data_IF_463598010358
#
_entry.id   IF_463598010358
#
_cell.length_a   1.000
_cell.length_b   1.000
_cell.length_c   1.000
_cell.angle_alpha   90.00
_cell.angle_beta   90.00
_cell.angle_gamma   90.00
#
_symmetry.space_group_name_H-M   'P 1'
#
loop_
_entity.id
_entity.type
_entity.pdbx_description
1 polymer ?
#
# COMPACT_ATOMS: atom_id res chain seq x y z
N UNK A 1 15.33 6.43 -1.36
CA UNK A 1 14.61 5.72 -0.03
C UNK A 1 15.39 5.80 1.27
N UNK A 2 15.07 6.80 2.46
CA UNK A 2 15.54 6.56 3.55
C UNK A 2 15.05 4.91 4.19
N UNK A 3 15.69 4.20 4.48
CA UNK A 3 15.79 2.73 5.13
C UNK A 3 16.21 2.82 6.41
N UNK A 4 16.80 3.27 7.18
CA UNK A 4 17.06 4.03 8.89
C UNK A 4 17.39 5.45 9.08
N UNK A 5 17.11 5.66 10.24
CA UNK A 5 17.79 6.56 10.85
C UNK A 5 18.13 6.69 12.32
N UNK A 6 18.80 7.00 12.86
CA UNK A 6 19.80 7.03 13.79
C UNK A 6 20.07 8.56 14.32
N UNK A 7 19.42 9.11 15.42
CA UNK A 7 19.54 10.34 16.10
C UNK A 7 20.14 10.44 17.06
N UNK A 8 21.02 11.37 17.65
CA UNK A 8 21.88 11.38 18.89
C UNK A 8 21.83 12.68 19.46
N UNK A 9 21.76 13.03 20.99
CA UNK A 9 21.49 14.02 21.65
C UNK A 9 22.17 15.45 21.36
N UNK A 10 23.32 15.10 20.51
CA UNK A 10 24.55 16.48 20.10
C UNK A 10 23.64 16.73 18.65
N UNK A 11 22.73 16.52 18.05
CA UNK A 11 21.55 16.97 16.71
C UNK A 11 22.74 16.18 15.92
N UNK A 12 23.91 15.20 15.60
CA UNK A 12 24.25 14.77 14.55
C UNK A 12 23.24 12.90 14.43
N UNK A 13 23.94 12.80 13.53
CA UNK A 13 22.96 11.25 13.13
C UNK A 13 23.74 10.70 11.70
N UNK A 14 22.91 9.37 11.68
CA UNK A 14 23.25 8.91 10.76
C UNK A 14 21.82 8.26 9.99
N UNK A 15 21.95 8.24 8.96
CA UNK A 15 20.78 7.66 8.14
C UNK A 15 21.32 6.43 7.00
N UNK A 16 21.05 5.58 6.53
CA UNK A 16 20.79 4.39 5.56
C UNK A 16 19.68 4.88 4.24
N UNK A 17 20.19 5.05 3.15
CA UNK A 17 19.45 5.36 2.00
C UNK A 17 19.54 4.64 0.59
N UNK A 18 18.38 3.92 0.42
CA UNK A 18 18.52 2.87 -0.93
C UNK A 18 17.90 3.78 -2.00
N UNK A 19 18.81 3.69 -3.42
CA UNK A 19 18.27 4.24 -4.68
C UNK A 19 18.90 2.91 -5.32
N UNK A 20 17.31 2.13 -5.45
CA UNK A 20 17.57 0.94 -6.84
C UNK A 20 18.31 1.38 -8.39
N UNK A 21 18.40 2.94 -8.63
CA UNK A 21 18.80 3.06 -10.01
C UNK A 21 20.10 3.69 -10.09
N UNK A 22 20.87 3.69 -9.19
CA UNK A 22 22.48 3.56 -8.23
C UNK A 22 23.18 2.83 -8.67
N UNK A 23 24.31 2.63 -9.00
CA UNK A 23 25.09 1.78 -9.88
C UNK A 23 25.56 0.97 -8.29
N UNK A 24 25.73 2.12 -7.22
CA UNK A 24 25.60 1.44 -6.13
C UNK A 24 23.96 1.68 -5.06
N UNK A 25 23.63 0.42 -5.02
CA UNK A 25 22.22 1.40 -4.95
C UNK A 25 21.97 1.57 -3.10
N UNK A 26 22.56 1.34 -1.70
CA UNK A 26 22.79 1.83 -0.60
C UNK A 26 23.76 2.40 -0.09
N UNK A 27 23.37 3.60 0.71
CA UNK A 27 24.71 4.95 1.03
C UNK A 27 24.07 5.08 2.62
N UNK A 28 24.95 5.12 3.15
CA UNK A 28 25.15 5.45 4.67
C UNK A 28 25.43 6.78 4.43
N UNK A 29 24.53 7.59 5.24
CA UNK A 29 25.13 9.25 5.28
C UNK A 29 24.93 9.70 6.72
N UNK A 30 25.85 10.46 7.24
CA UNK A 30 25.77 11.07 8.24
C UNK A 30 24.76 12.69 8.38
N UNK A 31 24.81 13.04 8.89
CA UNK A 31 23.76 14.02 9.20
C UNK A 31 23.60 15.33 10.29
N UNK A 32 23.89 16.04 10.27
CA UNK A 32 23.46 17.12 11.25
C UNK A 32 22.11 17.52 11.58
N UNK A 33 21.17 17.92 12.56
CA UNK A 33 20.00 18.51 12.46
C UNK A 33 20.22 19.77 13.18
N UNK A 34 19.75 20.93 12.44
CA UNK A 34 19.25 22.39 12.75
C UNK A 34 18.15 22.48 12.21
N UNK A 35 17.26 23.71 13.06
CA UNK A 35 15.82 23.94 13.14
C UNK A 35 14.63 23.23 12.20
N UNK A 36 15.51 21.68 12.44
CA UNK A 36 13.99 20.91 11.36
C UNK A 36 14.61 20.63 10.37
N UNK A 37 15.87 20.81 9.73
CA UNK A 37 16.86 21.02 8.62
C UNK A 37 17.79 19.54 8.39
N UNK A 38 18.02 18.80 7.59
CA UNK A 38 19.20 17.83 8.07
C UNK A 38 19.73 17.81 6.86
N UNK A 39 21.36 18.03 6.85
CA UNK A 39 22.32 18.29 6.09
C UNK A 39 23.10 17.29 6.29
N UNK A 40 23.22 16.35 4.97
CA UNK A 40 23.59 15.00 4.66
C UNK A 40 25.36 15.60 4.60
N UNK A 41 26.26 14.38 4.89
CA UNK A 41 27.76 14.32 4.72
C UNK A 41 28.37 13.02 4.97
N UNK A 42 29.56 12.84 4.32
CA UNK A 42 30.22 11.95 4.79
C UNK A 42 29.68 10.07 4.39
N UNK A 43 29.36 10.10 3.32
CA UNK A 43 28.54 8.71 2.38
C UNK A 43 29.44 7.93 2.32
N UNK A 44 29.04 6.75 2.78
CA UNK A 44 29.30 5.31 2.32
C UNK A 44 28.57 4.43 1.24
N UNK A 45 29.08 4.42 0.14
CA UNK A 45 28.20 3.77 -0.82
C UNK A 45 28.30 2.27 -0.59
N UNK A 46 27.20 0.95 -0.81
CA UNK A 46 27.40 0.06 -0.72
C UNK A 46 26.72 -0.57 -2.22
N UNK A 47 27.11 -1.56 -2.49
CA UNK A 47 26.39 -2.92 -3.45
C UNK A 47 25.48 -3.74 -3.03
N UNK A 48 26.03 -3.97 -1.61
CA UNK A 48 24.94 -5.00 -0.93
C UNK A 48 24.51 -4.59 0.28
N UNK A 49 22.87 -4.81 0.86
CA UNK A 49 22.19 -4.18 1.80
C UNK A 49 23.48 -4.32 3.28
N UNK A 50 23.59 -5.60 3.20
CA UNK A 50 24.02 -6.14 4.58
C UNK A 50 25.37 -5.74 5.08
N UNK A 51 26.14 -5.33 4.10
CA UNK A 51 27.44 -4.06 4.32
C UNK A 51 27.09 -2.72 4.42
N UNK A 52 25.90 -2.13 3.70
CA UNK A 52 25.76 -1.08 4.17
C UNK A 52 25.06 -0.75 5.45
N UNK A 53 24.72 -1.89 6.09
CA UNK A 53 23.93 -2.17 7.58
C UNK A 53 25.41 -2.42 8.44
N UNK A 54 26.05 -2.87 8.51
CA UNK A 54 27.22 -3.55 9.25
C UNK A 54 27.76 -1.89 9.01
N UNK A 55 28.00 -1.39 7.88
CA UNK A 55 29.01 -0.06 7.31
C UNK A 55 27.85 0.87 8.39
N UNK A 56 26.58 1.16 8.86
CA UNK A 56 25.57 2.13 9.78
C UNK A 56 26.08 2.03 10.72
N UNK A 57 25.73 1.03 11.36
CA UNK A 57 25.80 -0.09 13.40
C UNK A 57 27.22 0.63 13.63
N UNK A 58 28.50 -0.11 12.60
CA UNK A 58 29.47 1.02 12.76
C UNK A 58 29.83 1.85 12.67
N UNK A 59 29.27 2.29 12.34
CA UNK A 59 29.79 4.22 12.47
C UNK A 59 28.83 5.06 13.32
N UNK A 60 27.44 4.37 13.61
CA UNK A 60 27.04 4.82 14.71
C UNK A 60 27.30 4.52 15.99
N UNK A 61 27.75 3.31 16.27
CA UNK A 61 28.48 2.95 17.67
C UNK A 61 30.01 3.64 17.39
N UNK A 62 30.97 3.54 16.52
CA UNK A 62 32.13 4.08 16.53
C UNK A 62 31.88 5.31 17.01
N UNK A 63 31.08 6.17 16.65
CA UNK A 63 30.87 7.92 16.75
C UNK A 63 30.44 8.17 17.83
N UNK A 64 29.31 7.05 18.45
CA UNK A 64 28.38 6.93 20.07
C UNK A 64 29.71 6.78 21.24
N UNK A 65 30.83 6.08 21.06
CA UNK A 65 31.84 5.81 21.96
C UNK A 65 32.95 7.08 21.81
N UNK A 66 33.00 7.51 20.60
CA UNK A 66 34.24 8.94 20.40
C UNK A 66 33.47 9.80 21.00
N UNK A 67 32.13 10.32 20.68
CA UNK A 67 31.41 11.54 21.20
C UNK A 67 31.11 11.61 22.52
N UNK A 68 30.65 10.16 23.05
CA UNK A 68 29.72 10.09 24.37
C UNK A 68 28.35 10.97 24.08
N UNK A 69 27.77 10.58 23.30
CA UNK A 69 26.42 10.71 23.06
C UNK A 69 25.43 9.64 23.25
N UNK A 70 24.14 9.66 23.44
CA UNK A 70 23.01 8.97 23.42
C UNK A 70 22.64 8.92 22.62
N UNK A 71 21.95 7.79 22.15
CA UNK A 71 20.99 7.75 20.81
C UNK A 71 19.42 8.36 21.42
N UNK A 72 19.12 9.44 21.11
CA UNK A 72 17.86 10.19 21.37
C UNK A 72 16.93 9.63 21.00
N UNK A 73 16.48 8.92 21.84
CA UNK A 73 15.06 8.19 21.48
C UNK A 73 14.18 9.39 20.61
N UNK A 74 13.57 9.40 19.86
CA UNK A 74 12.62 9.99 18.71
C UNK A 74 11.43 9.60 20.15
N UNK A 75 10.98 10.50 20.96
CA UNK A 75 9.77 10.66 21.32
C UNK A 75 8.89 10.97 20.06
N UNK A 76 7.48 10.26 20.09
CA UNK A 76 6.77 9.43 19.12
C UNK A 76 6.25 9.82 18.28
N UNK A 77 7.42 10.75 17.26
CA UNK A 77 6.99 10.75 15.71
C UNK A 77 7.54 9.47 14.70
N UNK A 78 7.68 8.78 15.58
CA UNK A 78 8.14 7.68 14.86
C UNK A 78 6.75 6.91 14.42
N UNK A 79 6.25 6.87 13.60
CA UNK A 79 4.34 6.60 13.37
C UNK A 79 4.55 5.40 13.03
N UNK A 80 4.44 4.40 14.11
CA UNK A 80 4.74 3.01 13.81
C UNK A 80 3.45 2.14 12.99
N UNK A 81 3.89 1.10 12.45
CA UNK A 81 2.81 0.55 11.43
C UNK A 81 2.31 -0.68 12.16
N UNK A 82 1.38 -0.86 12.54
CA UNK A 82 0.84 -2.25 13.36
C UNK A 82 -0.04 -3.21 12.39
N UNK A 83 0.30 -4.56 12.56
CA UNK A 83 -0.37 -5.35 11.61
C UNK A 83 -0.50 -6.10 12.28
N UNK A 84 -2.12 -7.24 11.63
CA UNK A 84 -2.65 -8.17 12.68
C UNK A 84 -2.90 -9.54 11.92
N UNK A 85 -2.11 -10.50 12.25
CA UNK A 85 -2.16 -11.94 11.65
C UNK A 85 -3.98 -12.51 12.47
N UNK A 86 -4.37 -12.17 10.61
CA UNK A 86 -5.65 -12.85 10.57
C UNK A 86 -5.71 -14.55 10.82
N UNK A 87 -5.06 -15.60 9.76
CA UNK A 87 -5.18 -16.80 9.50
C UNK A 87 -4.16 -17.85 10.02
N UNK A 88 -3.58 -17.14 11.58
CA UNK A 88 -2.95 -18.41 11.91
C UNK A 88 -1.98 -17.72 12.93
N UNK A 89 -1.55 -18.18 14.38
CA UNK A 89 -0.91 -17.63 15.48
C UNK A 89 0.05 -17.20 14.81
N UNK A 90 0.95 -16.41 15.95
CA UNK A 90 1.95 -15.70 15.46
C UNK A 90 3.28 -16.39 16.19
N UNK A 91 4.00 -17.21 14.98
CA UNK A 91 5.43 -17.83 15.50
C UNK A 91 6.08 -17.72 14.55
N UNK A 92 7.63 -18.18 14.56
CA UNK A 92 8.58 -18.19 13.70
C UNK A 92 8.27 -18.54 12.13
N UNK A 93 8.52 -17.84 11.23
CA UNK A 93 8.00 -17.87 10.18
C UNK A 93 7.05 -17.48 9.41
N UNK A 94 6.19 -16.86 10.43
CA UNK A 94 4.59 -16.33 10.32
C UNK A 94 4.51 -15.03 9.67
N UNK A 95 5.53 -13.89 10.31
CA UNK A 95 5.88 -12.67 9.80
C UNK A 95 6.67 -12.68 8.88
N UNK A 96 7.06 -11.13 8.39
CA UNK A 96 8.23 -10.90 7.93
C UNK A 96 9.64 -10.45 9.00
N UNK A 97 10.51 -11.24 9.13
CA UNK A 97 11.64 -10.65 9.99
C UNK A 97 12.64 -10.76 9.17
N UNK A 98 12.28 -9.80 8.25
CA UNK A 98 13.36 -9.13 7.16
C UNK A 98 14.30 -8.14 8.22
N UNK A 99 15.82 -7.98 7.62
CA UNK A 99 17.15 -7.58 7.90
C UNK A 99 16.73 -5.82 8.66
N UNK A 100 16.42 -5.41 7.73
CA UNK A 100 16.02 -3.57 7.06
C UNK A 100 14.69 -3.35 8.57
N UNK A 101 13.69 -4.40 8.32
CA UNK A 101 12.76 -3.81 8.69
C UNK A 101 11.89 -5.01 9.91
N UNK A 102 12.15 -4.93 11.05
CA UNK A 102 12.09 -6.04 12.06
C UNK A 102 11.13 -5.54 13.05
N UNK A 103 10.51 -6.64 13.46
CA UNK A 103 9.15 -6.18 14.75
C UNK A 103 10.19 -5.87 15.77
N UNK A 104 9.20 -4.33 15.79
CA UNK A 104 9.07 -3.89 17.41
C UNK A 104 8.89 -4.15 18.37
N UNK A 105 7.56 -4.71 18.18
CA UNK A 105 6.50 -5.15 19.21
C UNK A 105 5.74 -6.25 18.49
N UNK A 106 5.49 -7.26 19.64
CA UNK A 106 4.13 -8.03 18.87
C UNK A 106 3.45 -8.44 20.53
N UNK A 107 1.97 -8.55 19.99
CA UNK A 107 0.83 -9.09 20.98
C UNK A 107 0.69 -10.21 20.37
N UNK A 108 1.01 -11.49 21.20
CA UNK A 108 0.40 -12.81 20.96
C UNK A 108 -0.78 -13.51 21.88
N UNK A 109 -1.94 -13.60 21.18
CA UNK A 109 -3.20 -14.01 21.83
C UNK A 109 -3.69 -14.85 21.91
N UNK A 110 -3.57 -15.48 23.14
CA UNK A 110 -3.58 -16.98 23.00
C UNK A 110 -5.14 -17.73 22.49
N UNK A 111 -5.96 -17.02 22.49
CA UNK A 111 -7.15 -17.60 21.26
C UNK A 111 -7.33 -16.28 19.99
N UNK A 112 -8.48 -16.55 19.09
CA UNK A 112 -8.35 -15.37 18.16
C UNK A 112 -9.55 -14.56 18.64
N UNK A 113 -9.39 -13.08 18.75
CA UNK A 113 -10.15 -12.39 19.21
C UNK A 113 -10.78 -11.21 18.56
N UNK A 114 -11.65 -10.06 18.73
CA UNK A 114 -12.39 -9.35 17.80
C UNK A 114 -11.15 -8.18 18.10
N UNK A 115 -10.96 -7.12 17.01
CA UNK A 115 -9.86 -6.07 16.27
C UNK A 115 -11.27 -5.28 16.28
N UNK A 116 -10.63 -4.31 17.51
CA UNK A 116 -11.33 -2.84 17.25
C UNK A 116 -11.66 -2.22 16.64
N UNK A 117 -12.77 -2.04 15.94
CA UNK A 117 -12.61 -0.62 14.83
C UNK A 117 -12.78 -1.69 13.57
N UNK A 118 -11.86 -2.76 13.26
CA UNK A 118 -12.44 -3.81 12.37
C UNK A 118 -13.09 -4.85 11.82
N UNK A 119 -13.29 -5.26 10.81
CA UNK A 119 -14.13 -6.32 10.29
C UNK A 119 -13.75 -8.07 10.64
N UNK A 120 -12.69 -7.96 11.36
CA UNK A 120 -12.02 -9.04 11.11
C UNK A 120 -11.12 -9.73 12.23
N UNK A 121 -11.42 -11.13 12.84
CA UNK A 121 -10.26 -11.21 14.33
C UNK A 121 -8.93 -11.56 13.77
N UNK A 122 -8.14 -11.22 14.81
CA UNK A 122 -6.81 -11.79 15.08
C UNK A 122 -6.33 -12.86 15.88
N UNK A 123 -5.20 -13.28 16.00
CA UNK A 123 -4.29 -14.42 16.58
C UNK A 123 -3.36 -13.57 17.05
N UNK A 124 -3.17 -11.85 16.92
CA UNK A 124 -2.30 -11.07 17.62
C UNK A 124 -1.45 -10.40 16.71
N UNK A 125 -0.70 -9.40 17.37
CA UNK A 125 -0.34 -7.63 16.13
C UNK A 125 0.86 -8.18 16.51
N UNK A 126 1.63 -7.12 14.94
CA UNK A 126 2.85 -6.82 14.90
C UNK A 126 2.70 -5.33 14.50
N UNK A 127 4.02 -4.64 15.58
CA UNK A 127 4.38 -3.51 15.11
C UNK A 127 5.79 -3.39 14.68
N UNK A 128 5.37 -2.57 13.56
CA UNK A 128 6.69 -2.08 12.80
C UNK A 128 7.30 -0.84 12.72
N UNK A 129 8.65 -0.41 12.60
CA UNK A 129 9.38 1.08 12.95
C UNK A 129 8.47 1.16 11.20
N UNK A 130 8.60 0.49 10.36
CA UNK A 130 8.22 0.71 8.62
C UNK A 130 7.19 0.11 8.03
N UNK A 131 6.79 0.73 7.72
CA UNK A 131 5.43 -0.04 6.27
C UNK A 131 6.07 -1.26 5.81
N UNK A 132 5.35 -2.29 6.18
CA UNK A 132 5.24 -3.51 5.13
C UNK A 132 5.18 -3.27 3.63
N UNK A 133 5.67 -4.39 2.69
CA UNK A 133 5.60 -3.95 1.47
C UNK A 133 3.84 -5.16 1.04
N UNK A 134 3.33 -4.37 0.41
CA UNK A 134 1.89 -5.12 -0.15
C UNK A 134 2.46 -6.66 -0.43
N UNK A 135 3.32 -7.30 -0.85
CA UNK A 135 4.25 -8.26 -1.13
C UNK A 135 3.90 -9.02 0.01
N UNK A 136 4.77 -8.59 0.74
CA UNK A 136 5.05 -8.82 2.35
C UNK A 136 4.07 -9.17 3.28
N UNK A 137 2.70 -8.37 3.23
CA UNK A 137 1.63 -8.37 3.79
C UNK A 137 0.91 -9.53 2.89
N UNK A 138 0.89 -9.69 1.79
CA UNK A 138 0.03 -11.15 1.14
C UNK A 138 0.76 -12.63 1.74
N UNK A 139 2.01 -12.29 1.62
CA UNK A 139 3.42 -13.86 2.08
C UNK A 139 2.38 -13.88 3.35
N UNK A 140 2.61 -13.29 4.03
CA UNK A 140 2.20 -13.44 5.43
C UNK A 140 1.08 -13.55 5.88
N UNK A 141 0.13 -12.79 4.64
CA UNK A 141 -1.56 -12.96 5.16
C UNK A 141 -1.69 -11.74 6.31
N UNK A 142 -0.71 -10.75 6.47
CA UNK A 142 -0.99 -9.89 7.88
C UNK A 142 -1.75 -8.58 6.82
N UNK A 143 -2.64 -8.22 8.00
CA UNK A 143 -3.65 -7.20 7.61
C UNK A 143 -3.60 -5.47 8.42
N UNK A 144 -2.96 -4.81 7.39
CA UNK A 144 -2.78 -3.68 8.03
C UNK A 144 -3.91 -2.84 9.27
N UNK A 145 -3.40 -1.91 10.29
CA UNK A 145 -4.70 -1.74 11.07
C UNK A 145 -5.14 -0.42 10.63
N UNK A 146 -6.20 0.30 10.59
CA UNK A 146 -6.88 1.42 10.10
C UNK A 146 -6.39 2.34 10.40
N UNK A 147 -5.63 2.56 11.58
CA UNK A 147 -4.71 3.38 12.00
C UNK A 147 -3.55 4.09 11.74
N UNK A 148 -2.88 2.92 11.13
CA UNK A 148 -1.49 3.45 10.04
C UNK A 148 -1.74 4.44 8.83
N UNK A 149 -0.66 5.36 8.83
CA UNK A 149 -0.65 6.31 8.51
C UNK A 149 -1.01 6.54 7.33
N UNK A 150 -0.88 4.90 5.93
CA UNK A 150 -1.12 4.86 4.70
C UNK A 150 -2.58 4.67 4.40
N UNK A 151 -3.05 3.64 5.57
CA UNK A 151 -4.09 3.28 5.50
C UNK A 151 -5.53 4.47 6.22
N UNK A 152 -4.95 5.73 6.69
CA UNK A 152 -5.83 6.92 7.71
C UNK A 152 -5.85 7.63 5.71
N UNK A 153 -4.88 8.02 5.18
CA UNK A 153 -4.62 8.41 3.85
C UNK A 153 -5.56 7.96 2.35
N UNK A 154 -5.64 6.59 3.11
CA UNK A 154 -6.72 5.86 1.86
C UNK A 154 -7.69 6.38 2.14
N UNK A 155 -7.96 5.99 2.97
CA UNK A 155 -9.68 6.06 3.77
C UNK A 155 -10.11 7.49 3.82
N UNK A 156 -9.35 8.51 4.40
CA UNK A 156 -9.66 9.97 3.97
C UNK A 156 -9.88 10.35 2.07
N UNK A 157 -8.79 9.65 1.50
CA UNK A 157 -8.93 10.07 -0.09
C UNK A 157 -10.44 9.43 -0.90
N UNK A 158 -10.56 7.93 -0.25
CA UNK A 158 -11.90 7.49 -0.48
C UNK A 158 -13.12 8.13 0.23
N UNK A 159 -13.25 8.53 1.38
CA UNK A 159 -14.00 9.35 2.17
C UNK A 159 -14.69 10.16 1.17
N UNK A 160 -13.54 11.05 0.27
CA UNK A 160 -13.82 12.30 0.00
C UNK A 160 -14.44 12.08 -1.55
N UNK A 161 -14.14 10.82 -2.11
CA UNK A 161 -15.01 10.40 -3.11
C UNK A 161 -16.27 10.07 -2.87
N UNK A 162 -16.68 9.04 -1.51
CA UNK A 162 -17.84 8.70 -1.48
C UNK A 162 -18.31 9.58 -1.02
N UNK A 163 -17.99 10.79 -0.10
CA UNK A 163 -19.10 11.58 0.87
C UNK A 163 -19.30 12.66 -0.55
N UNK A 164 -18.71 13.16 -1.72
CA UNK A 164 -19.19 13.67 -2.74
C UNK A 164 -19.81 13.19 -3.44
N UNK A 165 -20.12 12.18 -3.73
CA UNK A 165 -20.97 10.84 -4.17
C UNK A 165 -21.89 10.81 -3.31
N UNK A 166 -22.26 11.04 -2.62
CA UNK A 166 -23.72 10.93 -1.33
C UNK A 166 -24.62 11.94 -1.46
N UNK A 167 -23.53 13.19 -1.71
CA UNK A 167 -24.00 14.53 -1.79
C UNK A 167 -25.09 14.43 -3.13
N UNK A 168 -24.08 13.91 -4.16
CA UNK A 168 -24.89 14.15 -5.37
C UNK A 168 -26.08 13.39 -5.58
N UNK A 169 -26.14 12.54 -4.50
CA UNK A 169 -27.25 11.04 -5.14
C UNK A 169 -28.01 11.45 -3.68
N UNK A 170 -28.35 12.63 -2.97
CA UNK A 170 -28.48 13.00 -1.83
C UNK A 170 -29.11 11.32 -0.77
N UNK A 171 -27.79 10.80 -0.49
CA UNK A 171 -28.14 9.53 0.20
C UNK A 171 -28.36 10.01 1.48
N UNK A 172 -29.72 9.47 2.25
CA UNK A 172 -30.22 9.78 3.65
C UNK A 172 -28.79 9.99 4.47
N UNK A 173 -28.64 10.36 5.72
CA UNK A 173 -27.70 10.70 6.47
C UNK A 173 -27.75 9.39 7.44
N UNK A 174 -28.98 8.70 7.62
CA UNK A 174 -28.51 7.13 8.23
C UNK A 174 -27.68 5.96 7.28
N UNK A 175 -27.27 6.45 5.94
CA UNK A 175 -27.04 5.36 5.20
C UNK A 175 -25.97 5.12 4.64
N UNK A 176 -25.60 6.96 5.02
CA UNK A 176 -23.92 7.60 4.52
C UNK A 176 -22.63 7.04 5.83
N UNK A 177 -21.75 6.80 5.07
CA UNK A 177 -20.64 5.98 5.06
C UNK A 177 -19.19 7.32 5.83
N UNK A 178 -19.65 8.73 5.48
CA UNK A 178 -19.34 9.50 5.51
C UNK A 178 -19.68 10.93 6.54
N UNK A 179 -19.02 11.28 7.26
CA UNK A 179 -19.02 13.24 7.84
C UNK A 179 -18.67 13.89 6.56
N UNK A 180 -19.28 14.81 6.81
CA UNK A 180 -19.09 16.56 6.46
C UNK A 180 -18.65 16.77 7.42
N UNK A 181 -17.32 17.73 7.48
CA UNK A 181 -17.09 18.67 8.49
C UNK A 181 -16.92 19.84 8.05
N UNK A 182 -18.33 20.77 8.12
CA UNK A 182 -17.99 22.46 7.53
C UNK A 182 -16.49 23.30 7.69
N UNK A 183 -16.65 22.94 8.87
CA UNK A 183 -15.29 24.29 9.35
C UNK A 183 -14.18 23.91 8.68
N UNK A 184 -13.76 22.15 8.12
CA UNK A 184 -12.46 21.84 7.35
C UNK A 184 -13.01 22.19 5.60
N UNK A 185 -14.09 21.66 5.75
CA UNK A 185 -14.64 21.65 3.87
C UNK A 185 -13.99 20.37 3.77
N UNK A 186 -14.01 19.14 4.24
CA UNK A 186 -13.46 17.86 4.75
C UNK A 186 -14.17 16.76 4.51
N UNK A 187 -14.75 15.39 4.05
CA UNK A 187 -15.06 13.94 4.21
C UNK A 187 -14.55 13.49 5.01
N UNK A 188 -15.06 13.03 6.28
CA UNK A 188 -14.16 11.97 6.87
C UNK A 188 -15.18 10.49 7.11
N UNK A 189 -14.63 9.48 6.83
CA UNK A 189 -15.29 7.79 7.34
C UNK A 189 -15.87 8.39 8.63
N UNK A 190 -16.89 7.39 9.29
CA UNK A 190 -17.74 7.56 10.56
C UNK A 190 -16.65 6.74 10.85
N UNK A 191 -16.69 7.02 12.75
CA UNK A 191 -16.19 5.43 12.99
C UNK A 191 -16.40 4.32 12.99
N UNK A 192 -17.36 3.73 13.11
CA UNK A 192 -17.38 2.52 12.79
C UNK A 192 -17.58 1.43 10.95
N UNK A 193 -17.50 2.73 10.46
CA UNK A 193 -16.83 2.14 9.08
C UNK A 193 -15.16 1.53 8.56
N UNK A 194 -15.49 0.23 8.46
CA UNK A 194 -13.95 0.12 8.17
C UNK A 194 -13.36 0.40 6.76
N UNK A 195 -12.07 0.29 7.12
CA UNK A 195 -11.09 0.67 5.72
C UNK A 195 -11.90 -0.36 4.52
N UNK A 196 -12.29 -1.40 4.71
CA UNK A 196 -12.90 -2.44 3.44
C UNK A 196 -14.27 -2.06 2.88
N UNK A 197 -15.02 -1.69 4.04
CA UNK A 197 -16.22 -1.18 3.68
C UNK A 197 -16.67 0.17 2.26
N UNK A 198 -15.69 1.07 3.04
CA UNK A 198 -15.24 1.86 1.89
C UNK A 198 -14.38 1.93 0.67
N UNK A 199 -13.62 1.01 1.00
CA UNK A 199 -12.80 0.67 -0.41
C UNK A 199 -13.47 0.29 -1.25
N UNK A 200 -14.85 -0.47 -0.74
CA UNK A 200 -15.53 -1.18 -1.54
C UNK A 200 -16.23 -0.56 -2.44
N UNK A 201 -16.99 0.37 -1.58
CA UNK A 201 -17.77 1.43 -2.13
C UNK A 201 -16.92 2.60 -3.29
N UNK A 202 -16.30 2.99 -3.03
CA UNK A 202 -14.82 3.29 -3.58
C UNK A 202 -14.83 3.08 -5.13
N UNK A 203 -14.27 1.76 -5.26
CA UNK A 203 -14.85 0.73 -6.43
C UNK A 203 -15.44 0.77 -7.00
N UNK A 204 -17.03 0.63 -6.48
CA UNK A 204 -17.68 0.60 -6.90
C UNK A 204 -18.26 1.64 -7.84
N UNK A 205 -17.99 2.73 -7.21
CA UNK A 205 -18.92 4.15 -8.29
C UNK A 205 -17.97 4.58 -9.02
N UNK A 206 -16.23 4.19 -9.11
CA UNK A 206 -15.39 4.00 -10.27
C UNK A 206 -15.45 3.23 -11.51
N UNK A 207 -16.43 2.44 -10.93
CA UNK A 207 -16.64 0.84 -12.34
C UNK A 207 -18.17 1.41 -12.43
N UNK A 208 -18.84 2.38 -11.70
CA UNK A 208 -19.81 2.95 -12.44
C UNK A 208 -19.71 3.96 -13.27
N UNK A 209 -18.90 5.30 -13.22
CA UNK A 209 -18.40 6.07 -14.03
C UNK A 209 -17.74 5.50 -15.04
N UNK A 210 -16.93 4.84 -15.14
CA UNK A 210 -16.02 3.91 -16.26
C UNK A 210 -17.60 3.59 -17.08
N UNK A 211 -18.28 2.81 -16.75
CA UNK A 211 -19.60 1.95 -17.57
C UNK A 211 -19.88 3.30 -17.99
N UNK A 212 -20.50 4.57 -17.29
CA UNK A 212 -20.91 5.57 -18.15
C UNK A 212 -20.51 5.90 -19.22
N UNK A 213 -18.66 6.53 -18.78
CA UNK A 213 -18.04 7.09 -19.82
C UNK A 213 -17.93 5.97 -21.42
N UNK A 214 -17.37 4.89 -21.04
CA UNK A 214 -17.79 3.97 -22.03
C UNK A 214 -19.36 3.99 -22.52
N UNK A 215 -20.25 3.89 -22.50
CA UNK A 215 -21.39 3.88 -22.75
C UNK A 215 -21.76 5.59 -23.59
N UNK A 216 -21.55 6.92 -22.93
CA UNK A 216 -21.19 7.86 -23.12
C UNK A 216 -20.26 7.87 -24.38
N UNK A 217 -18.73 7.09 -24.60
CA UNK A 217 -18.02 7.25 -25.62
C UNK A 217 -18.68 6.66 -26.74
N UNK A 218 -19.48 5.18 -26.63
CA UNK A 218 -19.81 4.27 -27.74
C UNK A 218 -20.96 5.33 -28.49
N UNK A 219 -21.71 5.66 -27.78
CA UNK A 219 -23.17 6.89 -28.29
C UNK A 219 -22.40 7.95 -29.04
N UNK A 220 -21.01 8.76 -28.85
CA UNK A 220 -20.52 9.64 -29.09
C UNK A 220 -19.58 9.27 -30.79
N UNK A 221 -19.70 8.00 -30.66
CA UNK A 221 -18.72 7.43 -32.04
C UNK A 221 -19.84 7.65 -32.97
N UNK A 222 -19.36 8.28 -34.66
CA UNK A 222 -20.29 8.25 -35.46
C UNK A 222 -20.93 6.70 -35.87
N UNK A 223 -21.79 6.57 -36.38
CA UNK A 223 -22.59 5.38 -36.63
C UNK A 223 -21.71 4.93 -37.73
N UNK A 224 -20.69 5.62 -38.47
CA UNK A 224 -20.11 5.05 -39.54
C UNK A 224 -18.99 4.41 -39.28
N UNK A 225 -18.39 4.41 -38.13
CA UNK A 225 -17.36 3.98 -37.32
C UNK A 225 -18.17 2.41 -36.88
N UNK A 226 -18.93 2.95 -35.93
CA UNK A 226 -19.71 1.89 -35.18
C UNK A 226 -20.22 0.44 -36.18
N UNK A 227 -21.12 0.98 -37.15
CA UNK A 227 -20.84 -0.08 -38.21
C UNK A 227 -19.28 -1.02 -38.58
N UNK A 228 -18.62 0.05 -38.96
CA UNK A 228 -17.00 -0.96 -39.20
C UNK A 228 -16.55 -1.77 -38.78
N UNK A 229 -16.86 -1.05 -37.15
CA UNK A 229 -16.17 -1.91 -35.64
C UNK A 229 -17.19 -3.11 -35.55
N UNK A 230 -18.37 -2.96 -35.99
CA UNK A 230 -19.42 -4.21 -35.77
C UNK A 230 -18.92 -5.24 -36.86
N UNK A 231 -18.72 -4.78 -38.07
CA UNK A 231 -18.32 -5.38 -39.30
C UNK A 231 -17.25 -6.26 -38.85
N UNK A 232 -15.77 -5.56 -38.36
CA UNK A 232 -14.64 -6.42 -37.96
C UNK A 232 -14.84 -7.17 -37.20
N UNK A 233 -15.70 -6.66 -35.98
CA UNK A 233 -15.60 -8.17 -35.07
C UNK A 233 -16.94 -9.52 -35.39
N UNK A 234 -17.76 -8.62 -36.20
CA UNK A 234 -18.72 -10.38 -37.10
C UNK A 234 -17.52 -11.25 -38.12
N UNK A 235 -16.37 -10.50 -38.57
CA UNK A 235 -14.84 -11.16 -39.27
C UNK A 235 -14.57 -11.75 -38.42
N UNK A 236 -14.21 -11.56 -37.20
CA UNK A 236 -13.03 -12.31 -36.41
C UNK A 236 -13.93 -13.17 -35.13
N UNK A 237 -15.26 -13.50 -35.14
CA UNK A 237 -16.51 -14.11 -34.58
C UNK A 237 -17.27 -15.08 -35.69
N UNK A 238 -16.41 -14.83 -37.08
CA UNK A 238 -16.35 -16.08 -37.68
C UNK A 238 -15.76 -17.17 -38.02
N UNK A 239 -17.18 -18.23 -37.48
CA UNK A 239 -16.56 -19.53 -37.24
C UNK A 239 -15.71 -19.58 -38.45
N UNK A 240 -14.39 -20.70 -38.94
CA UNK A 240 -13.71 -21.15 -40.07
C UNK A 240 -15.02 -22.55 -40.15
N UNK A 241 -15.38 -21.85 -41.92
CA UNK A 241 -16.15 -22.81 -42.91
C UNK A 241 -15.68 -24.13 -42.18
N UNK A 242 -17.01 -24.82 -42.02
CA UNK A 242 -16.43 -26.52 -41.39
C UNK A 242 -16.71 -27.21 -43.14
N UNK A 243 -14.80 -28.35 -42.90
CA UNK A 243 -14.42 -28.50 -44.37
C UNK A 243 -15.92 -29.63 -44.92
N UNK A 244 -15.65 -29.29 -46.11
CA UNK A 244 -17.01 -29.58 -47.50
C UNK A 244 -16.40 -30.75 -47.12
N UNK A 245 -17.64 -31.84 -47.32
CA UNK A 245 -17.48 -33.33 -47.24
C UNK A 245 -17.34 -33.78 -48.74
N UNK A 246 -16.43 -34.03 -49.58
CA UNK A 246 -16.20 -34.56 -50.87
C UNK A 246 -17.09 -35.93 -50.72
N UNK A 247 -18.15 -35.37 -51.78
CA UNK A 247 -19.07 -36.70 -52.31
C UNK A 247 -18.33 -38.11 -52.44
N UNK A 248 -18.64 -39.43 -52.03
CA UNK A 248 -18.28 -40.25 -52.50
C UNK A 248 -18.22 -40.50 -54.53
N UNK A 249 -17.22 -40.68 -54.65
CA UNK A 249 -17.24 -40.99 -56.17
C UNK A 249 -18.00 -42.95 -56.17
N UNK A 250 -19.31 -42.99 -57.52
CA UNK A 250 -19.74 -44.02 -57.06
C UNK A 250 -19.97 -43.95 -58.72
N UNK A 251 -18.73 -45.10 -58.71
CA UNK A 251 -18.47 -45.61 -60.12
C UNK A 251 -19.37 -46.16 -60.47
N UNK A 252 -20.51 -46.17 -61.69
CA UNK A 252 -21.39 -47.27 -62.60
C UNK A 252 -20.56 -47.88 -63.94
N UNK A 253 -20.13 -49.24 -63.49
CA UNK A 253 -20.45 -50.20 -64.59
C UNK A 253 -19.47 -49.98 -66.00
#
# INVERSE_FOLDING_TARGET
MIRRTILFDNKCGFVLGENPKAPNPYVTWQFNEQDGHRDYFWGHYHNEPDMAERDFHNRAEDYQRRYHVFEVEQAPDKETYKYYSTQRPIDIGTYPNSYFNRPIHMDLYSTRQDVTGEAFQAWGAITYAQPLTEREMQDYELRPARENLDIRRQMDAQAKVVGKWEDAHHVPEQRRLTWFYPDFGSYVAKEYVTPEQLTARARGMERQAASKAHKQAKEKQPIAEQMKAAQREALEHREPEAPKKKAPDRGER
#
